data_IF_145563166936
#
_entry.id   IF_145563166936
#
_cell.length_a   1.000
_cell.length_b   1.000
_cell.length_c   1.000
_cell.angle_alpha   90.00
_cell.angle_beta   90.00
_cell.angle_gamma   90.00
#
_symmetry.space_group_name_H-M   'P 1'
#
loop_
_entity.id
_entity.type
_entity.pdbx_description
1 polymer ?
#
# COMPACT_ATOMS: atom_id res chain seq x y z
N UNK A 1 -31.42 9.95 -12.24
CA UNK A 1 -30.89 10.88 -11.00
C UNK A 1 -29.95 11.69 -11.18
N UNK A 2 -30.38 13.08 -10.37
CA UNK A 2 -29.96 14.22 -10.48
C UNK A 2 -28.61 14.70 -10.19
N UNK A 3 -28.07 15.32 -11.33
CA UNK A 3 -26.41 15.88 -11.27
C UNK A 3 -26.14 16.31 -10.01
N UNK A 4 -27.05 16.94 -9.40
CA UNK A 4 -26.61 17.84 -8.23
C UNK A 4 -26.80 16.37 -6.68
N UNK A 5 -27.00 15.19 -6.87
CA UNK A 5 -27.03 14.05 -6.19
C UNK A 5 -25.73 13.45 -6.62
N UNK A 6 -25.08 13.23 -7.61
CA UNK A 6 -23.57 12.76 -8.17
C UNK A 6 -22.53 13.28 -7.70
N UNK A 7 -22.88 14.68 -7.53
CA UNK A 7 -21.48 15.74 -7.27
C UNK A 7 -21.61 15.91 -6.02
N UNK A 8 -22.71 15.35 -5.04
CA UNK A 8 -22.56 15.24 -3.59
C UNK A 8 -21.72 14.08 -3.33
N UNK A 9 -22.40 12.76 -4.00
CA UNK A 9 -21.79 11.49 -3.59
C UNK A 9 -20.02 11.80 -3.72
N UNK A 10 -19.62 12.29 -4.74
CA UNK A 10 -18.23 12.52 -5.26
C UNK A 10 -17.35 13.55 -4.17
N UNK A 11 -18.25 14.20 -3.25
CA UNK A 11 -17.67 14.98 -2.58
C UNK A 11 -17.02 14.54 -0.99
N UNK A 12 -18.53 13.26 -0.89
CA UNK A 12 -18.17 12.39 0.57
C UNK A 12 -17.18 11.58 0.23
N UNK A 13 -16.78 11.06 -1.14
CA UNK A 13 -15.84 10.34 -1.23
C UNK A 13 -14.38 10.92 -1.13
N UNK A 14 -14.38 12.21 -2.00
CA UNK A 14 -12.79 12.49 -1.52
C UNK A 14 -13.10 13.57 0.20
N UNK A 15 -13.95 13.65 0.72
CA UNK A 15 -13.57 14.21 2.35
C UNK A 15 -13.06 12.46 3.07
N UNK A 16 -13.84 11.69 2.95
CA UNK A 16 -13.34 10.47 3.34
C UNK A 16 -12.05 9.87 2.98
N UNK A 17 -11.01 10.47 1.51
CA UNK A 17 -10.27 10.21 1.19
C UNK A 17 -8.95 11.05 2.15
N UNK A 18 -9.76 12.81 2.19
CA UNK A 18 -9.10 13.72 3.10
C UNK A 18 -8.74 13.23 4.45
N UNK A 19 -9.88 12.71 5.24
CA UNK A 19 -10.10 12.75 6.54
C UNK A 19 -8.57 11.21 6.16
N UNK A 20 -8.27 10.60 5.97
CA UNK A 20 -7.56 8.87 5.94
C UNK A 20 -6.44 9.44 5.86
N UNK A 21 -6.07 10.78 4.93
CA UNK A 21 -4.62 11.05 4.46
C UNK A 21 -3.83 12.20 5.71
N UNK A 22 -5.07 12.57 6.11
CA UNK A 22 -4.99 13.63 7.23
C UNK A 22 -4.33 12.68 8.34
N UNK A 23 -5.47 11.98 9.21
CA UNK A 23 -5.25 11.06 10.09
C UNK A 23 -4.48 9.78 10.74
N UNK A 24 -4.15 9.43 9.60
CA UNK A 24 -3.58 7.66 9.18
C UNK A 24 -2.54 8.00 8.74
N UNK A 25 -1.31 7.66 9.80
CA UNK A 25 0.00 7.67 9.01
C UNK A 25 0.00 6.69 7.99
N UNK A 26 -0.32 5.11 7.61
CA UNK A 26 -0.03 4.17 7.44
C UNK A 26 -0.65 4.46 5.64
N UNK A 27 -1.78 5.26 5.41
CA UNK A 27 -2.43 5.96 4.37
C UNK A 27 -1.16 7.31 3.69
N UNK A 28 -0.50 8.04 4.40
CA UNK A 28 0.60 9.02 4.24
C UNK A 28 1.75 7.58 3.25
N UNK A 29 2.01 6.93 4.05
CA UNK A 29 3.16 6.08 3.76
C UNK A 29 2.92 5.31 2.10
N UNK A 30 1.89 4.63 2.64
CA UNK A 30 1.12 4.51 0.95
C UNK A 30 0.93 5.30 0.25
N UNK A 31 0.71 6.25 0.00
CA UNK A 31 0.52 7.56 -0.88
C UNK A 31 1.95 7.88 -1.57
N UNK A 32 3.14 7.89 -0.70
CA UNK A 32 4.26 8.40 -0.82
C UNK A 32 4.86 6.68 -1.66
N UNK A 33 4.76 5.81 -1.07
CA UNK A 33 4.96 4.89 -1.79
C UNK A 33 4.86 4.94 -3.47
N UNK A 34 3.31 4.95 -3.29
CA UNK A 34 2.26 4.82 -4.74
C UNK A 34 3.09 5.84 -5.66
N UNK A 35 3.42 7.46 -5.23
CA UNK A 35 4.39 8.53 -6.24
C UNK A 35 5.48 7.68 -6.53
N UNK A 36 6.54 7.00 -5.82
CA UNK A 36 7.70 6.69 -5.98
C UNK A 36 7.29 5.53 -7.22
N UNK A 37 6.49 4.32 -7.25
CA UNK A 37 6.21 3.33 -7.85
C UNK A 37 5.85 3.97 -9.64
N UNK A 38 4.83 5.02 -9.59
CA UNK A 38 4.26 5.35 -10.27
C UNK A 38 5.99 5.87 -11.43
N UNK A 39 6.44 7.16 -10.62
CA UNK A 39 7.67 7.80 -10.99
C UNK A 39 8.87 6.67 -11.80
N UNK A 40 8.72 5.62 -10.87
CA UNK A 40 9.74 4.30 -11.58
C UNK A 40 9.32 3.81 -12.80
N UNK A 41 7.65 3.63 -12.48
CA UNK A 41 7.14 3.19 -13.64
C UNK A 41 7.36 3.84 -14.98
N UNK A 42 6.95 5.35 -14.56
CA UNK A 42 7.37 6.06 -16.22
C UNK A 42 8.86 5.72 -16.19
N UNK A 43 9.80 6.23 -15.87
CA UNK A 43 11.16 6.13 -16.18
C UNK A 43 11.47 4.54 -16.87
N UNK A 44 11.09 3.85 -16.15
CA UNK A 44 11.01 2.08 -16.60
C UNK A 44 10.68 1.85 -18.30
N UNK A 45 9.13 2.89 -18.27
CA UNK A 45 9.03 2.70 -19.85
C UNK A 45 7.48 1.71 -19.71
N UNK A 46 6.98 1.35 -18.65
CA UNK A 46 5.81 0.54 -18.13
C UNK A 46 4.83 0.23 -19.81
N UNK A 47 4.65 -0.69 -19.92
CA UNK A 47 3.68 -1.00 -21.09
C UNK A 47 2.06 -1.26 -20.45
N UNK A 48 1.08 -1.24 -20.94
CA UNK A 48 -0.45 -0.65 -20.81
C UNK A 48 -0.61 -1.86 -19.45
N UNK A 49 -0.63 -3.26 -20.31
CA UNK A 49 -0.55 -3.97 -19.35
C UNK A 49 -0.19 -3.87 -17.75
N UNK A 50 1.20 -4.18 -17.44
CA UNK A 50 1.76 -3.52 -16.59
C UNK A 50 1.76 -2.73 -15.87
N UNK A 51 1.26 -1.55 -16.29
CA UNK A 51 0.66 -0.59 -15.92
C UNK A 51 -0.48 -0.37 -14.99
N UNK A 52 -1.81 -1.55 -15.92
CA UNK A 52 -2.83 -1.89 -15.33
C UNK A 52 -2.65 -3.01 -14.06
N UNK A 53 -1.74 -3.81 -13.90
CA UNK A 53 -1.16 -4.52 -13.01
C UNK A 53 -0.89 -3.91 -11.59
N UNK A 54 -0.19 -3.06 -12.18
CA UNK A 54 0.54 -1.95 -10.78
C UNK A 54 -0.53 -0.62 -10.28
N UNK A 55 -1.60 -0.68 -10.70
CA UNK A 55 -2.15 0.61 -10.72
C UNK A 55 -3.49 -0.17 -9.62
N UNK A 56 -3.83 -0.88 -10.12
CA UNK A 56 -4.67 -2.14 -9.62
C UNK A 56 -4.15 -2.62 -8.30
N UNK A 57 -2.93 -2.72 -7.84
CA UNK A 57 -2.42 -2.89 -6.75
C UNK A 57 -2.29 -2.16 -5.60
N UNK A 58 -1.92 -0.73 -6.61
CA UNK A 58 -2.00 0.74 -5.92
C UNK A 58 -3.87 0.78 -5.05
N UNK A 59 -4.53 0.88 -6.03
CA UNK A 59 -5.63 0.98 -5.71
C UNK A 59 -6.11 -0.11 -4.69
N UNK A 60 -6.00 -1.05 -4.83
CA UNK A 60 -6.15 -2.55 -3.58
C UNK A 60 -5.72 -2.05 -2.27
N UNK A 61 -4.64 -2.01 -2.23
CA UNK A 61 -3.84 -1.30 -0.65
C UNK A 61 -4.58 0.04 -0.31
N UNK A 62 -4.82 1.28 -1.41
CA UNK A 62 -5.61 2.21 -0.71
C UNK A 62 -6.88 2.00 -0.01
N UNK A 63 -7.21 0.93 -0.99
CA UNK A 63 -8.85 0.75 -0.70
C UNK A 63 -9.31 0.03 0.49
N UNK A 64 -7.98 -1.16 0.95
CA UNK A 64 -7.96 -1.85 1.95
C UNK A 64 -7.66 -0.85 3.38
N UNK A 65 -6.57 0.16 2.92
CA UNK A 65 -6.36 1.52 4.41
C UNK A 65 -7.25 2.08 4.64
N UNK A 66 -8.51 2.57 3.73
CA UNK A 66 -9.96 3.24 3.96
C UNK A 66 -10.62 2.15 4.68
N UNK A 67 -10.95 1.34 4.33
CA UNK A 67 -11.79 0.26 4.95
C UNK A 67 -11.07 -0.45 6.43
N UNK A 68 -9.98 -0.47 6.83
CA UNK A 68 -9.41 -0.41 7.56
C UNK A 68 -9.80 1.01 8.43
N UNK A 69 -9.95 1.98 8.39
CA UNK A 69 -10.10 3.31 8.81
C UNK A 69 -11.63 3.22 9.06
N UNK A 70 -12.23 3.01 8.14
CA UNK A 70 -13.73 3.07 8.33
C UNK A 70 -14.10 1.66 9.31
N UNK A 71 -13.41 0.77 9.60
CA UNK A 71 -13.67 -0.12 10.76
C UNK A 71 -13.58 0.08 12.12
N UNK A 72 -12.11 1.22 12.26
CA UNK A 72 -11.48 1.41 13.30
C UNK A 72 -12.77 2.57 13.77
N UNK A 73 -12.79 3.25 13.30
CA UNK A 73 -13.66 4.80 13.60
C UNK A 73 -15.30 4.08 14.11
N UNK A 74 -16.04 3.24 13.50
CA UNK A 74 -17.06 2.80 13.70
C UNK A 74 -16.77 1.67 15.12
N UNK A 75 -16.04 0.95 15.61
CA UNK A 75 -15.44 0.51 16.58
C UNK A 75 -15.07 1.17 17.39
N UNK A 76 -14.81 2.44 17.40
CA UNK A 76 -14.16 3.90 18.39
C UNK A 76 -15.40 4.57 18.86
N UNK A 77 -16.36 4.85 17.64
CA UNK A 77 -17.88 4.89 17.66
C UNK A 77 -18.95 4.37 18.85
N UNK A 78 -18.55 2.95 19.32
CA UNK A 78 -19.40 2.03 19.80
C UNK A 78 -19.15 1.66 20.83
N UNK A 79 -17.40 1.53 21.12
CA UNK A 79 -16.96 1.49 22.73
C UNK A 79 -15.76 2.10 22.68
N UNK A 80 -15.67 2.53 24.04
CA UNK A 80 -13.86 2.58 24.42
C UNK A 80 -13.43 1.95 25.21
N UNK A 81 -14.38 0.89 25.69
CA UNK A 81 -13.87 -0.16 26.75
C UNK A 81 -13.06 -1.31 25.88
N UNK A 82 -12.22 -1.90 26.56
CA UNK A 82 -11.69 -3.31 26.34
C UNK A 82 -12.51 -4.12 25.70
N UNK A 83 -12.83 -4.45 24.46
CA UNK A 83 -14.18 -6.27 24.44
C UNK A 83 -12.63 -6.93 23.02
N UNK A 84 -12.60 -7.97 23.97
CA UNK A 84 -12.41 -9.17 22.20
C UNK A 84 -13.07 -9.35 21.40
N UNK A 85 -14.12 -9.19 21.19
CA UNK A 85 -14.57 -8.89 20.04
C UNK A 85 -14.15 -7.58 19.08
N UNK A 86 -14.43 -6.40 19.51
CA UNK A 86 -13.53 -4.80 19.00
C UNK A 86 -11.97 -5.61 18.36
N UNK A 87 -11.09 -5.79 19.35
CA UNK A 87 -9.83 -6.36 19.19
C UNK A 87 -9.82 -6.99 17.82
N UNK A 88 -10.70 -8.02 18.19
CA UNK A 88 -10.61 -9.25 16.75
C UNK A 88 -10.80 -8.57 15.50
N UNK A 89 -12.02 -7.43 15.48
CA UNK A 89 -12.81 -7.11 14.27
C UNK A 89 -11.13 -5.92 13.70
N UNK A 90 -10.42 -5.16 14.70
CA UNK A 90 -9.52 -4.26 14.12
C UNK A 90 -8.04 -5.17 13.86
N UNK A 91 -7.97 -6.04 14.42
CA UNK A 91 -6.61 -6.91 13.86
C UNK A 91 -7.37 -7.87 12.88
N UNK A 92 -8.20 -7.96 12.02
CA UNK A 92 -8.52 -8.39 10.63
C UNK A 92 -8.95 -7.73 10.10
N UNK A 93 -9.02 -6.33 9.86
CA UNK A 93 -8.84 -5.22 9.05
C UNK A 93 -7.63 -5.14 8.55
N UNK A 94 -6.83 -4.43 10.18
CA UNK A 94 -5.34 -4.54 9.96
C UNK A 94 -4.48 -5.51 8.86
N UNK A 95 -5.46 -6.85 8.97
CA UNK A 95 -4.45 -8.08 8.25
C UNK A 95 -4.66 -7.80 6.87
N UNK A 96 -5.95 -7.27 6.81
CA UNK A 96 -6.19 -7.09 4.88
C UNK A 96 -5.31 -6.11 4.02
N UNK A 97 -5.14 -4.91 5.17
CA UNK A 97 -4.16 -3.98 4.63
C UNK A 97 -2.75 -4.79 4.28
N UNK A 98 -2.39 -5.66 5.37
CA UNK A 98 -1.21 -6.28 5.03
C UNK A 98 -0.75 -7.18 3.70
N UNK A 99 -2.51 -7.48 3.83
CA UNK A 99 -2.55 -8.80 2.41
C UNK A 99 -2.43 -8.48 1.38
N UNK A 100 -3.11 -7.08 0.97
CA UNK A 100 -3.10 -6.42 0.03
C UNK A 100 -1.73 -5.57 -0.33
N UNK A 101 -0.94 -4.67 0.76
CA UNK A 101 0.54 -4.51 1.06
C UNK A 101 1.74 -5.69 0.55
N UNK A 102 1.29 -6.88 0.83
CA UNK A 102 2.37 -8.13 0.44
C UNK A 102 2.05 -8.07 -1.56
N UNK A 103 0.43 -8.52 -1.68
CA UNK A 103 0.25 -8.60 -2.88
C UNK A 103 1.08 -7.33 -4.14
N UNK A 104 0.61 -6.06 -3.32
CA UNK A 104 1.74 -5.11 -4.11
C UNK A 104 2.97 -5.00 -4.39
N UNK A 105 4.00 -5.62 -2.74
CA UNK A 105 5.32 -6.10 -3.45
C UNK A 105 5.99 -7.01 -4.20
N UNK A 106 4.58 -8.22 -3.76
CA UNK A 106 4.77 -9.06 -5.37
C UNK A 106 4.72 -8.91 -6.67
N UNK A 107 3.74 -8.14 -7.19
CA UNK A 107 3.74 -7.35 -8.47
C UNK A 107 4.39 -6.35 -8.73
N UNK A 108 4.71 -5.73 -7.42
CA UNK A 108 6.40 -4.62 -8.38
C UNK A 108 7.17 -5.55 -8.47
N UNK A 109 7.79 -6.48 -7.93
CA UNK A 109 9.06 -7.37 -7.80
C UNK A 109 8.19 -7.74 -9.29
N UNK A 110 7.32 -8.52 -9.67
CA UNK A 110 7.33 -9.23 -10.73
C UNK A 110 7.47 -8.36 -12.21
N UNK A 111 6.84 -7.14 -12.07
CA UNK A 111 6.72 -5.84 -12.96
C UNK A 111 8.21 -5.21 -13.25
N UNK A 112 8.86 -4.92 -12.22
CA UNK A 112 10.13 -4.52 -12.80
C UNK A 112 11.70 -5.11 -12.18
N UNK A 113 11.37 -6.54 -12.08
CA UNK A 113 12.42 -7.20 -12.03
C UNK A 113 13.06 -7.28 -13.34
N UNK A 114 12.26 -7.23 -14.47
CA UNK A 114 13.21 -7.76 -15.94
C UNK A 114 13.64 -6.41 -16.39
N UNK A 115 13.13 -5.21 -16.09
CA UNK A 115 13.42 -4.14 -16.26
C UNK A 115 14.50 -3.47 -15.52
N UNK A 116 14.73 -3.38 -14.35
CA UNK A 116 15.77 -3.09 -13.51
C UNK A 116 17.18 -4.44 -13.81
N UNK A 117 16.93 -5.44 -14.29
CA UNK A 117 17.74 -6.45 -14.23
C UNK A 117 18.56 -6.17 -16.02
N UNK A 118 17.79 -5.79 -16.79
CA UNK A 118 17.97 -4.83 -17.92
C UNK A 118 18.85 -3.54 -17.91
N UNK A 119 18.57 -2.85 -17.00
CA UNK A 119 19.25 -1.95 -16.61
C UNK A 119 21.01 -1.72 -15.81
N UNK A 120 20.58 -2.93 -15.41
CA UNK A 120 21.56 -3.33 -13.93
C UNK A 120 22.98 -4.31 -14.29
N UNK A 121 22.49 -5.31 -15.17
CA UNK A 121 23.23 -5.88 -16.08
C UNK A 121 24.84 -5.00 -17.01
N UNK A 122 23.98 -4.48 -17.36
CA UNK A 122 25.56 -3.63 -18.19
C UNK A 122 26.32 -2.76 -17.42
N UNK A 123 25.72 -2.20 -16.37
CA UNK A 123 26.67 -0.81 -15.52
C UNK A 123 27.32 -2.14 -14.54
N UNK A 124 27.27 -3.07 -13.95
CA UNK A 124 27.56 -4.01 -12.86
C UNK A 124 28.58 -4.90 -13.20
N UNK A 125 28.34 -5.24 -14.76
CA UNK A 125 29.56 -6.62 -15.28
C UNK A 125 29.64 -8.37 -14.29
N UNK A 126 28.10 -8.33 -13.41
CA UNK A 126 28.22 -9.58 -12.76
C UNK A 126 26.91 -10.49 -13.33
N UNK A 127 27.53 -11.30 -13.22
CA UNK A 127 26.27 -13.14 -13.91
C UNK A 127 25.56 -12.97 -13.03
N UNK A 128 25.62 -12.90 -11.88
CA UNK A 128 24.63 -13.46 -10.55
C UNK A 128 23.53 -12.45 -10.57
N UNK A 129 22.54 -12.75 -11.04
CA UNK A 129 20.94 -12.19 -10.72
C UNK A 129 20.47 -12.97 -8.95
N UNK A 130 21.40 -13.12 -8.42
CA UNK A 130 21.13 -13.81 -6.91
C UNK A 130 21.65 -12.47 -6.05
N UNK A 131 22.45 -11.22 -6.22
CA UNK A 131 22.49 -10.10 -5.53
C UNK A 131 21.56 -9.51 -5.25
N UNK A 132 20.65 -8.95 -6.57
CA UNK A 132 19.35 -8.48 -6.81
C UNK A 132 17.91 -8.61 -5.74
N UNK A 133 18.12 -10.09 -5.76
CA UNK A 133 16.90 -10.92 -5.42
C UNK A 133 17.26 -10.92 -3.86
N UNK A 134 18.51 -11.30 -3.36
CA UNK A 134 18.60 -11.10 -1.92
C UNK A 134 18.52 -9.36 -1.08
N UNK A 135 19.14 -8.05 -2.33
CA UNK A 135 18.83 -7.02 -1.98
C UNK A 135 17.45 -6.94 -1.98
N UNK A 136 16.68 -7.22 -2.64
CA UNK A 136 14.91 -7.20 -2.97
C UNK A 136 14.31 -7.93 -1.61
N UNK A 137 14.65 -9.07 -1.19
CA UNK A 137 14.16 -9.70 0.24
C UNK A 137 14.53 -9.17 1.54
N UNK A 138 15.65 -8.27 1.31
CA UNK A 138 16.13 -7.51 2.79
C UNK A 138 15.73 -6.45 2.76
N UNK A 139 15.63 -5.55 1.51
CA UNK A 139 14.22 -4.62 1.45
C UNK A 139 13.17 -4.74 2.13
N UNK A 140 12.48 -6.08 1.65
CA UNK A 140 10.84 -6.19 2.35
C UNK A 140 11.31 -6.49 3.74
N UNK A 141 12.11 -7.46 3.87
CA UNK A 141 12.42 -7.23 5.65
C UNK A 141 12.54 -6.17 6.29
N UNK A 142 13.05 -5.31 6.08
CA UNK A 142 13.42 -4.40 6.58
C UNK A 142 12.27 -3.44 6.83
N UNK A 143 11.63 -3.30 5.86
CA UNK A 143 10.53 -2.64 5.77
C UNK A 143 9.41 -3.43 6.69
N UNK A 144 9.35 -4.78 6.56
CA UNK A 144 8.36 -5.28 8.02
C UNK A 144 8.51 -5.04 9.36
N UNK A 145 10.52 -4.85 9.33
CA UNK A 145 10.60 -4.61 10.18
C UNK A 145 10.56 -3.34 10.91
N UNK A 146 10.27 -1.90 10.14
CA UNK A 146 10.43 -1.12 10.12
C UNK A 146 8.88 -0.75 10.68
N UNK A 147 7.89 -1.47 9.79
CA UNK A 147 6.60 -1.68 10.18
C UNK A 147 6.40 -1.75 11.63
N UNK A 148 6.81 -2.97 12.00
CA UNK A 148 6.57 -3.56 13.40
C UNK A 148 7.09 -2.61 14.11
N UNK A 149 8.34 -2.20 13.96
CA UNK A 149 8.80 -1.25 15.09
C UNK A 149 7.68 0.34 15.29
N UNK A 150 7.72 0.67 14.50
CA UNK A 150 6.51 1.77 14.16
C UNK A 150 5.13 1.76 15.26
N UNK A 151 4.49 0.60 14.48
CA UNK A 151 3.56 0.35 15.38
C UNK A 151 3.66 -0.25 16.77
N UNK A 152 4.74 -0.92 17.20
CA UNK A 152 4.87 -1.37 18.61
C UNK A 152 5.65 -0.46 19.40
N UNK A 153 6.34 0.64 18.80
CA UNK A 153 6.74 1.42 19.74
C UNK A 153 5.86 2.82 20.46
N UNK A 154 4.44 2.70 20.10
CA UNK A 154 3.60 3.64 20.89
C UNK A 154 2.72 3.09 22.08
N UNK A 155 2.43 1.80 22.15
CA UNK A 155 2.13 1.93 23.82
C UNK A 155 3.43 1.89 24.60
#
# INVERSE_FOLDING_TARGET
>A
MSAKKVAKSFKYAIEGILFAVKTQRNMRIHLLVTIIVVLLGTYLSLSTTEWAVILFSIALVISMELLNTAIEKTIDLVTSEYHEFAKIAKNVAAAAVLISAFNAIVVGLLVFYDKLNKLVKPLMGIESTIEAIILGLLGVGVILLILKLVINGGE
#
